data_IF_472135070261
#
_entry.id   IF_472135070261
#
_cell.length_a   1.000
_cell.length_b   1.000
_cell.length_c   1.000
_cell.angle_alpha   90.00
_cell.angle_beta   90.00
_cell.angle_gamma   90.00
#
_symmetry.space_group_name_H-M   'P 1'
#
loop_
_entity.id
_entity.type
_entity.pdbx_description
1 polymer ?
#
# COMPACT_ATOMS: atom_id res chain seq x y z
N UNK A 1 3.94 -11.33 -2.38
CA UNK A 1 2.48 -11.70 -2.11
C UNK A 1 2.23 -13.53 -1.22
N UNK A 2 2.51 -13.96 -2.32
CA UNK A 2 2.40 -15.08 -2.12
C UNK A 2 2.98 -15.71 -0.39
N UNK A 3 4.01 -15.02 -0.29
CA UNK A 3 4.64 -15.42 0.92
C UNK A 3 3.93 -14.75 2.20
N UNK A 4 3.36 -13.53 1.58
CA UNK A 4 2.80 -12.82 2.43
C UNK A 4 1.49 -13.66 3.13
N UNK A 5 0.71 -14.44 1.90
CA UNK A 5 -0.52 -14.59 2.66
C UNK A 5 -0.02 -16.28 2.80
N UNK A 6 0.61 -16.66 2.48
CA UNK A 6 1.40 -18.38 3.54
C UNK A 6 1.79 -17.87 4.94
N UNK A 7 2.29 -16.93 5.13
CA UNK A 7 2.27 -16.37 6.94
C UNK A 7 1.12 -16.52 7.33
N UNK A 8 -0.01 -15.51 6.67
CA UNK A 8 -0.52 -15.06 7.05
C UNK A 8 -1.99 -16.52 7.61
N UNK A 9 -2.14 -17.37 6.27
CA UNK A 9 -2.78 -18.61 6.81
C UNK A 9 -1.39 -19.23 7.87
N UNK A 10 -0.22 -19.32 8.10
CA UNK A 10 0.38 -20.25 9.00
C UNK A 10 -0.03 -19.34 10.55
N UNK A 11 -0.11 -18.26 10.78
CA UNK A 11 0.24 -17.51 12.24
C UNK A 11 -0.98 -17.46 12.82
N UNK A 12 -0.95 -17.43 13.90
CA UNK A 12 -2.30 -17.45 15.02
C UNK A 12 -3.16 -15.92 14.51
N UNK A 13 -4.32 -16.23 14.97
CA UNK A 13 -4.79 -14.71 15.33
C UNK A 13 -4.31 -14.20 16.12
N UNK A 14 -4.70 -12.97 15.86
CA UNK A 14 -4.21 -11.48 16.42
C UNK A 14 -5.38 -11.77 18.01
N UNK A 15 -4.30 -11.30 19.28
CA UNK A 15 -5.13 -11.06 20.15
C UNK A 15 -6.52 -10.26 20.17
N UNK A 16 -7.32 -10.16 20.56
CA UNK A 16 -8.13 -8.33 21.11
C UNK A 16 -7.17 -7.29 21.20
N UNK A 17 -7.51 -6.62 20.50
CA UNK A 17 -6.15 -5.39 20.67
C UNK A 17 -7.09 -4.03 20.70
N UNK A 18 -6.82 -2.70 20.73
CA UNK A 18 -7.32 -1.64 20.81
C UNK A 18 -7.06 -1.22 19.33
N UNK A 19 -8.71 -0.83 18.82
CA UNK A 19 -8.63 -0.36 17.28
C UNK A 19 -7.36 0.31 16.94
N UNK A 20 -6.76 0.44 16.28
CA UNK A 20 -5.28 0.78 15.50
C UNK A 20 -5.55 0.78 14.09
N UNK A 21 -5.32 2.38 13.77
CA UNK A 21 -4.78 3.02 12.36
C UNK A 21 -3.73 3.12 12.30
N UNK A 22 -3.44 2.71 10.48
CA UNK A 22 -2.07 2.88 9.91
C UNK A 22 -1.98 3.99 9.40
N UNK A 23 -1.38 4.58 9.47
CA UNK A 23 -0.81 6.01 8.38
C UNK A 23 0.24 5.90 7.73
N UNK A 24 0.61 5.41 6.65
CA UNK A 24 1.42 4.82 5.81
C UNK A 24 1.70 5.76 4.49
N UNK A 25 2.15 6.96 4.43
CA UNK A 25 2.05 7.74 2.82
C UNK A 25 3.28 7.65 2.32
N UNK A 26 2.96 7.97 1.31
CA UNK A 26 4.35 7.87 0.26
C UNK A 26 5.04 8.91 0.28
N UNK A 27 6.24 9.12 -0.42
CA UNK A 27 6.98 10.28 0.06
C UNK A 27 7.01 11.65 -1.49
N UNK A 28 7.54 12.78 -1.55
CA UNK A 28 7.56 13.68 -2.35
C UNK A 28 6.36 14.50 -1.56
N UNK A 29 6.05 15.45 -2.40
CA UNK A 29 5.35 16.93 -2.31
C UNK A 29 3.97 16.83 -2.81
N UNK A 30 3.45 15.22 -3.34
CA UNK A 30 2.33 15.22 -3.05
C UNK A 30 1.44 14.52 -2.09
N UNK A 31 2.67 14.16 -1.22
CA UNK A 31 2.37 12.61 0.19
C UNK A 31 1.76 13.29 1.06
N UNK A 32 0.68 12.70 1.91
CA UNK A 32 -0.03 12.69 2.34
C UNK A 32 1.07 13.60 4.18
N UNK A 33 1.98 13.40 4.50
CA UNK A 33 2.80 13.80 5.42
C UNK A 33 3.25 15.49 4.74
N UNK A 34 3.65 15.53 3.75
CA UNK A 34 4.12 16.65 3.05
C UNK A 34 2.38 18.08 2.77
N UNK A 35 1.43 17.53 2.62
CA UNK A 35 0.63 18.27 2.27
C UNK A 35 0.04 18.58 3.32
N UNK A 36 -0.41 17.43 4.33
CA UNK A 36 -0.75 17.80 5.82
C UNK A 36 0.00 17.94 6.95
N UNK A 37 0.72 17.59 6.87
CA UNK A 37 2.00 17.88 8.29
C UNK A 37 1.46 17.07 9.66
N UNK A 38 1.29 18.07 10.56
CA UNK A 38 0.99 18.11 11.66
C UNK A 38 -0.21 18.02 11.86
N UNK A 39 -1.20 18.33 11.22
CA UNK A 39 -2.76 18.91 11.23
C UNK A 39 -3.31 17.46 10.74
N UNK A 40 -2.49 16.25 9.63
CA UNK A 40 -3.28 15.17 9.89
C UNK A 40 -3.10 14.08 11.47
N UNK A 41 -1.79 14.23 11.84
CA UNK A 41 -1.29 13.38 12.98
C UNK A 41 -2.17 14.10 13.97
N UNK A 42 -2.57 15.31 14.35
CA UNK A 42 -3.79 15.93 15.38
C UNK A 42 -4.92 15.45 15.14
N UNK A 43 -5.42 14.98 13.85
CA UNK A 43 -6.74 14.35 13.62
C UNK A 43 -7.07 12.96 14.28
N UNK A 44 -5.70 12.22 13.77
CA UNK A 44 -6.05 11.12 13.96
C UNK A 44 -5.93 11.02 15.30
N UNK A 45 -4.58 11.79 16.14
CA UNK A 45 -5.22 11.54 17.88
C UNK A 45 -6.30 11.68 18.30
N UNK A 46 -7.35 13.07 17.59
CA UNK A 46 -8.50 13.08 18.21
C UNK A 46 -9.18 11.76 17.79
N UNK A 47 -9.04 11.24 17.32
CA UNK A 47 -10.35 9.89 16.96
C UNK A 47 -9.94 8.98 18.75
N UNK A 48 -9.07 9.28 19.18
CA UNK A 48 -8.83 8.00 20.07
C UNK A 48 -8.66 6.54 19.82
N UNK A 49 -8.09 6.89 18.67
CA UNK A 49 -7.47 5.10 18.17
C UNK A 49 -6.24 4.82 18.77
N UNK A 50 -5.61 3.92 18.32
CA UNK A 50 -3.94 3.79 18.50
C UNK A 50 -3.35 3.79 17.03
N UNK A 51 -2.21 4.51 17.20
CA UNK A 51 -2.09 5.35 15.56
C UNK A 51 -0.58 4.80 15.56
N UNK A 52 -0.30 4.10 14.61
CA UNK A 52 0.79 3.57 13.74
C UNK A 52 1.16 4.61 12.52
N UNK A 53 2.45 5.38 12.62
CA UNK A 53 2.85 6.27 11.89
C UNK A 53 3.94 5.26 10.88
N UNK A 54 3.90 5.05 9.89
CA UNK A 54 4.78 4.14 8.92
C UNK A 54 5.32 5.01 7.76
N UNK A 55 6.22 6.03 7.83
CA UNK A 55 6.45 6.74 7.02
C UNK A 55 7.43 5.85 5.57
N UNK A 56 7.40 6.42 4.34
CA UNK A 56 8.15 5.75 3.49
C UNK A 56 9.72 6.00 3.77
N UNK A 57 10.40 4.94 3.45
CA UNK A 57 11.85 4.81 3.83
C UNK A 57 12.37 5.72 3.18
N UNK A 58 12.12 6.39 1.78
CA UNK A 58 12.75 7.14 1.34
C UNK A 58 12.48 8.72 2.25
N UNK A 59 11.16 8.65 2.61
CA UNK A 59 11.20 10.53 3.66
C UNK A 59 12.41 10.59 4.58
N UNK A 60 12.47 9.24 5.23
CA UNK A 60 14.09 9.65 6.14
C UNK A 60 15.45 9.98 5.05
N UNK A 61 15.45 10.07 4.20
CA UNK A 61 16.68 10.47 3.09
C UNK A 61 16.31 11.81 2.53
N UNK A 62 15.18 12.08 1.96
CA UNK A 62 14.75 13.23 1.14
C UNK A 62 13.91 14.35 1.89
N UNK A 63 13.42 13.58 2.89
CA UNK A 63 12.34 15.08 3.78
C UNK A 63 12.89 14.84 5.26
N UNK A 64 14.31 14.71 5.43
CA UNK A 64 15.10 14.75 7.14
C UNK A 64 14.36 15.61 7.71
N UNK A 65 14.79 17.22 7.28
CA UNK A 65 14.35 18.28 8.46
C UNK A 65 12.27 17.83 8.60
N UNK A 66 11.97 17.50 7.82
CA UNK A 66 10.35 17.58 8.01
C UNK A 66 10.37 16.67 8.65
N UNK A 67 10.77 15.16 9.04
CA UNK A 67 10.89 14.17 9.31
C UNK A 67 11.04 14.55 11.06
N UNK A 68 12.16 14.88 10.93
CA UNK A 68 12.77 15.06 12.34
C UNK A 68 11.50 16.26 13.18
N UNK A 69 10.84 17.41 12.83
CA UNK A 69 10.25 18.16 13.07
C UNK A 69 9.14 17.71 13.55
N UNK A 70 8.58 16.70 12.46
CA UNK A 70 7.20 15.88 13.06
C UNK A 70 7.40 15.13 14.32
N UNK A 71 8.46 14.28 14.15
CA UNK A 71 9.12 12.60 15.39
C UNK A 71 9.45 13.81 16.54
N UNK A 72 9.53 15.15 16.73
CA UNK A 72 10.18 15.35 17.83
C UNK A 72 8.40 16.47 18.17
N UNK A 73 7.90 16.75 17.58
CA UNK A 73 6.56 17.55 17.96
C UNK A 73 5.33 16.69 18.67
N UNK A 74 5.84 15.50 18.20
CA UNK A 74 4.24 14.04 18.15
C UNK A 74 5.35 12.67 18.06
N UNK A 75 6.22 12.75 19.72
CA UNK A 75 7.08 11.39 20.20
C UNK A 75 6.01 10.48 20.16
N UNK A 76 6.93 9.31 20.43
CA UNK A 76 6.32 7.90 20.78
C UNK A 76 5.62 8.06 21.93
N UNK A 77 4.03 7.83 21.97
CA UNK A 77 3.62 7.57 23.45
C UNK A 77 2.61 6.09 23.38
N UNK A 78 1.63 5.98 24.31
CA UNK A 78 0.83 4.78 24.57
C UNK A 78 -0.40 4.78 23.38
N UNK A 79 -0.56 6.16 22.71
CA UNK A 79 -1.28 6.23 21.57
C UNK A 79 -0.99 5.99 20.04
N UNK A 80 0.43 6.55 20.20
CA UNK A 80 1.01 6.86 19.03
C UNK A 80 2.73 6.09 18.79
N UNK A 81 2.84 5.37 17.62
CA UNK A 81 3.76 4.47 17.13
C UNK A 81 4.40 5.31 16.18
N UNK A 82 5.80 5.53 15.88
CA UNK A 82 6.17 5.98 14.75
C UNK A 82 7.09 4.30 14.30
N UNK A 83 6.19 3.67 13.32
CA UNK A 83 7.04 2.52 13.13
C UNK A 83 7.89 2.12 12.11
N UNK A 84 9.07 1.26 12.17
CA UNK A 84 10.32 1.87 11.29
C UNK A 84 10.79 0.41 10.76
N UNK A 85 10.08 -0.54 10.92
CA UNK A 85 10.58 -1.88 10.80
C UNK A 85 10.82 -2.00 9.31
N UNK A 86 11.52 -3.73 8.98
CA UNK A 86 12.43 -3.45 7.84
C UNK A 86 11.30 -4.08 6.48
N UNK A 87 10.45 -4.96 7.09
CA UNK A 87 9.24 -5.39 6.24
C UNK A 87 7.71 -4.63 6.89
N UNK A 88 6.62 -4.59 6.35
CA UNK A 88 5.32 -4.15 6.57
C UNK A 88 4.61 -5.59 7.10
N UNK A 89 5.15 -6.82 7.19
CA UNK A 89 4.11 -7.74 7.56
C UNK A 89 3.06 -7.29 8.93
N UNK A 90 3.75 -7.11 10.02
CA UNK A 90 3.37 -7.38 11.27
C UNK A 90 2.71 -5.82 11.45
N UNK A 91 3.13 -4.69 10.92
CA UNK A 91 2.40 -3.61 11.30
C UNK A 91 1.24 -3.54 10.30
N UNK A 92 0.81 -4.17 9.04
CA UNK A 92 0.03 -4.17 8.50
C UNK A 92 -1.08 -5.22 8.88
N UNK A 93 -0.70 -6.43 9.66
CA UNK A 93 -1.53 -7.23 10.35
C UNK A 93 -1.95 -6.61 11.21
N UNK A 94 -1.30 -5.99 12.13
CA UNK A 94 -1.60 -5.50 13.49
C UNK A 94 -2.68 -4.42 13.07
N UNK A 95 -2.96 -3.97 12.34
CA UNK A 95 -3.80 -2.26 11.43
C UNK A 95 -5.12 -2.94 10.92
N UNK A 96 -6.06 -2.68 11.99
CA UNK A 96 -7.79 -2.56 11.32
C UNK A 96 -7.74 -1.52 9.83
N UNK A 97 -7.32 -0.77 9.88
CA UNK A 97 -7.44 0.14 8.63
C UNK A 97 -6.27 0.96 8.54
N UNK A 98 -5.92 1.29 7.11
CA UNK A 98 -4.82 1.94 6.53
C UNK A 98 -5.52 3.58 6.01
N UNK A 99 -4.60 4.53 6.06
CA UNK A 99 -4.73 5.57 5.46
C UNK A 99 -3.35 6.05 4.75
N UNK A 100 -3.71 5.77 3.40
CA UNK A 100 -2.80 6.11 2.50
C UNK A 100 -3.21 7.40 1.52
N UNK A 101 -2.29 7.74 0.44
CA UNK A 101 -1.94 8.34 -0.63
C UNK A 101 -2.19 7.54 -1.88
N UNK A 102 -0.96 7.58 -2.76
CA UNK A 102 -0.54 6.58 -3.74
C UNK A 102 -0.03 5.49 -3.76
N UNK A 103 0.18 5.17 -2.50
CA UNK A 103 1.81 4.03 -2.38
C UNK A 103 0.83 2.75 -2.61
N UNK A 104 1.96 2.04 -3.32
CA UNK A 104 1.18 0.49 -3.36
C UNK A 104 0.91 -0.25 -2.37
N UNK A 105 1.12 -0.09 -0.88
CA UNK A 105 0.75 -0.46 0.26
C UNK A 105 -0.94 -0.77 0.44
N UNK A 106 -1.34 -0.21 -0.53
CA UNK A 106 -3.00 0.08 -0.38
C UNK A 106 -3.31 -1.32 -0.83
N UNK A 107 -2.79 -1.94 -1.68
CA UNK A 107 -3.10 -3.09 -2.66
C UNK A 107 -2.36 -3.69 -1.49
N UNK A 108 -1.16 -3.87 -0.93
CA UNK A 108 -1.19 -5.07 -0.02
C UNK A 108 -2.09 -4.92 1.02
N UNK A 109 -2.32 -4.17 2.14
CA UNK A 109 -3.52 -3.84 2.99
C UNK A 109 -4.60 -4.28 2.62
N UNK A 110 -5.09 -4.42 1.72
CA UNK A 110 -6.63 -4.24 1.17
C UNK A 110 -6.63 -5.90 0.48
N UNK A 111 -6.29 -6.11 -0.54
CA UNK A 111 -5.92 -7.52 -1.33
C UNK A 111 -5.40 -8.52 -0.38
N UNK A 112 -3.98 -8.48 0.47
CA UNK A 112 -3.79 -9.70 1.24
C UNK A 112 -4.05 -9.53 2.43
N UNK A 113 -4.37 -8.66 3.35
CA UNK A 113 -5.17 -8.76 4.63
C UNK A 113 -6.38 -8.48 4.24
N UNK A 114 -6.96 -8.10 3.31
CA UNK A 114 -8.32 -7.93 3.48
C UNK A 114 -9.19 -6.99 3.99
N UNK A 115 -8.77 -6.11 4.11
CA UNK A 115 -8.80 -4.63 5.52
C UNK A 115 -8.98 -3.66 4.26
N UNK A 116 -9.93 -2.71 4.59
CA UNK A 116 -10.67 -1.52 4.30
C UNK A 116 -9.57 -0.73 4.15
N UNK A 117 -9.57 0.60 3.46
CA UNK A 117 -8.71 2.27 2.98
C UNK A 117 -9.63 3.26 3.49
N UNK A 118 -8.55 3.89 3.92
CA UNK A 118 -9.11 5.46 3.53
C UNK A 118 -8.05 6.12 2.93
N UNK A 119 -8.25 7.01 1.83
CA UNK A 119 -7.06 7.28 0.65
C UNK A 119 -7.52 8.78 0.52
N UNK A 120 -6.43 9.70 0.40
CA UNK A 120 -6.21 10.71 -0.04
C UNK A 120 -6.95 11.15 -1.76
N UNK A 121 -7.22 12.25 -1.61
CA UNK A 121 -7.22 12.98 -3.08
C UNK A 121 -5.83 13.89 -2.92
N UNK A 122 -4.48 13.21 -3.25
CA UNK A 122 -3.31 14.13 -3.63
C UNK A 122 -3.65 14.40 -4.51
N UNK A 123 -3.07 15.10 -5.60
CA UNK A 123 -2.58 15.87 -7.16
C UNK A 123 -1.53 15.10 -7.59
N UNK A 124 -1.86 13.77 -8.02
CA UNK A 124 -1.07 12.66 -8.27
C UNK A 124 -0.30 13.50 -9.38
N UNK A 125 0.91 13.66 -9.50
CA UNK A 125 1.75 14.16 -10.71
C UNK A 125 2.22 13.08 -11.28
N UNK A 126 1.71 12.62 -12.68
CA UNK A 126 2.44 11.48 -13.63
C UNK A 126 3.81 12.02 -14.32
N UNK A 127 3.75 13.31 -14.61
CA UNK A 127 4.99 13.50 -15.18
C UNK A 127 6.09 13.28 -15.41
N UNK A 128 6.89 12.68 -13.83
CA UNK A 128 7.77 12.09 -13.73
C UNK A 128 8.26 10.87 -13.88
N UNK A 129 7.13 10.24 -14.28
CA UNK A 129 6.58 8.20 -13.96
C UNK A 129 6.73 8.01 -15.65
N UNK A 130 7.09 8.63 -16.33
CA UNK A 130 7.18 8.15 -18.10
C UNK A 130 6.01 7.41 -18.68
N UNK A 131 4.45 7.60 -18.05
CA UNK A 131 3.14 7.16 -18.07
C UNK A 131 2.44 8.22 -18.91
N UNK A 132 3.37 9.28 -19.13
CA UNK A 132 1.76 10.38 -19.65
C UNK A 132 1.40 10.08 -21.12
N UNK A 133 2.22 8.93 -21.91
CA UNK A 133 1.55 8.73 -23.35
C UNK A 133 -0.12 7.84 -23.11
N UNK A 134 -0.14 7.42 -21.93
CA UNK A 134 -1.20 6.54 -21.80
C UNK A 134 -2.56 7.17 -21.88
N UNK A 135 -2.89 6.67 -22.64
CA UNK A 135 -4.54 7.22 -22.75
C UNK A 135 -5.39 5.87 -21.72
N UNK A 136 -4.94 5.31 -21.01
CA UNK A 136 -6.10 4.20 -20.27
C UNK A 136 -5.76 4.74 -18.70
N UNK A 137 -7.09 5.08 -18.01
CA UNK A 137 -7.13 5.15 -16.96
C UNK A 137 -6.02 4.14 -15.92
N UNK A 138 -5.66 5.13 -14.81
CA UNK A 138 -4.78 3.91 -13.99
C UNK A 138 -5.77 3.15 -13.25
N UNK A 139 -5.99 1.73 -13.18
CA UNK A 139 -6.74 1.02 -12.33
C UNK A 139 -6.52 1.34 -11.29
N UNK A 140 -5.05 1.33 -10.93
CA UNK A 140 -4.38 1.83 -9.31
C UNK A 140 -5.37 3.42 -8.70
N UNK A 141 -5.68 3.74 -9.33
CA UNK A 141 -6.94 4.88 -9.38
C UNK A 141 -8.23 4.91 -9.06
N UNK A 142 -8.78 4.04 -10.52
CA UNK A 142 -10.24 3.20 -10.81
C UNK A 142 -10.68 2.47 -9.19
N UNK A 143 -9.90 1.46 -8.77
CA UNK A 143 -10.27 0.35 -7.44
C UNK A 143 -10.48 1.40 -6.33
N UNK A 144 -9.79 2.59 -6.13
CA UNK A 144 -9.49 3.23 -4.67
C UNK A 144 -11.26 3.23 -4.13
N UNK A 145 -11.98 4.05 -4.83
CA UNK A 145 -13.14 4.28 -4.52
C UNK A 145 -14.62 2.57 -4.10
N UNK A 146 -13.91 1.65 -4.76
CA UNK A 146 -14.51 0.08 -4.60
C UNK A 146 -13.65 -0.37 -3.00
N UNK A 147 -12.50 -0.25 -2.85
CA UNK A 147 -12.31 -1.04 -1.91
C UNK A 147 -11.45 -0.07 -0.51
N UNK A 148 -12.13 1.51 -0.70
CA UNK A 148 -11.88 1.87 0.87
C UNK A 148 -12.95 3.52 0.28
N UNK A 149 -12.24 4.54 1.11
CA UNK A 149 -13.58 5.67 0.98
C UNK A 149 -12.30 6.88 1.03
N UNK A 150 -12.75 7.99 0.20
CA UNK A 150 -11.75 9.50 0.07
C UNK A 150 -11.39 10.11 1.43
N UNK A 151 -10.80 10.62 1.79
CA UNK A 151 -10.42 11.73 2.57
C UNK A 151 -9.74 13.04 1.89
N UNK A 152 -10.79 14.05 2.49
CA UNK A 152 -10.75 15.29 1.64
C UNK A 152 -10.68 16.29 2.84
N UNK A 153 -9.85 17.48 2.25
CA UNK A 153 -9.79 18.22 3.63
C UNK A 153 -11.32 18.72 4.00
N UNK A 154 -12.32 18.93 3.62
CA UNK A 154 -13.90 18.81 4.15
C UNK A 154 -14.35 18.10 5.16
N UNK A 155 -14.24 16.32 4.98
CA UNK A 155 -14.32 15.72 6.12
C UNK A 155 -13.47 15.15 6.63
N UNK A 156 -12.28 15.80 7.11
CA UNK A 156 -10.92 15.50 7.72
C UNK A 156 -11.02 15.65 8.97
N UNK A 157 -11.83 16.62 9.47
CA UNK A 157 -12.22 17.24 10.84
C UNK A 157 -13.51 15.96 11.75
N UNK A 158 -14.08 15.12 10.75
CA UNK A 158 -14.92 13.77 11.06
C UNK A 158 -14.14 12.35 10.67
N UNK A 159 -12.60 12.71 11.32
CA UNK A 159 -12.13 11.22 10.56
C UNK A 159 -12.51 10.47 11.49
N UNK A 160 -12.60 10.70 12.71
CA UNK A 160 -13.28 9.21 13.57
C UNK A 160 -14.68 8.51 12.59
N UNK A 161 -15.53 9.24 12.44
CA UNK A 161 -16.52 9.13 11.37
C UNK A 161 -16.54 7.94 10.54
N UNK A 162 -15.60 8.81 9.89
CA UNK A 162 -14.82 8.06 8.46
C UNK A 162 -14.64 6.77 8.51
N UNK A 163 -13.33 6.79 10.03
CA UNK A 163 -13.21 5.35 10.09
C UNK A 163 -14.13 4.50 10.05
N UNK A 164 -14.68 4.87 11.06
CA UNK A 164 -16.30 3.95 11.82
C UNK A 164 -16.81 3.69 10.57
N UNK A 165 -17.72 4.33 9.57
CA UNK A 165 -17.88 3.86 8.62
C UNK A 165 -17.58 3.17 7.37
N UNK A 166 -16.18 3.32 7.30
CA UNK A 166 -15.60 2.27 5.95
C UNK A 166 -15.80 1.31 6.54
N UNK A 167 -14.88 0.66 8.02
CA UNK A 167 -15.08 -0.38 8.80
C UNK A 167 -15.96 -1.00 9.10
N UNK A 168 -17.47 -0.27 8.65
CA UNK A 168 -18.41 -1.08 8.65
C UNK A 168 -19.15 -1.35 7.32
N UNK A 169 -18.74 -0.67 6.17
CA UNK A 169 -19.42 -0.98 5.14
C UNK A 169 -19.06 -2.14 4.36
N UNK A 170 -20.43 -3.24 3.58
CA UNK A 170 -20.15 -4.15 3.06
C UNK A 170 -19.42 -4.00 2.03
N UNK A 171 -20.08 -2.95 1.62
CA UNK A 171 -19.74 -2.48 -0.38
C UNK A 171 -17.44 -2.63 -0.79
N UNK A 172 -17.27 -2.07 0.68
CA UNK A 172 -15.71 -2.28 0.50
C UNK A 172 -15.32 -3.58 0.35
N UNK A 173 -15.57 -4.45 1.14
CA UNK A 173 -15.95 -6.28 0.91
C UNK A 173 -15.84 -6.29 -0.58
N UNK A 174 -16.81 -6.44 -0.67
CA UNK A 174 -17.33 -6.64 -2.30
C UNK A 174 -16.36 -6.00 -3.24
N UNK A 175 -15.93 -4.98 -3.09
CA UNK A 175 -15.08 -4.05 -3.72
C UNK A 175 -13.76 -5.00 -4.12
N UNK A 176 -13.43 -5.37 -2.65
CA UNK A 176 -12.17 -5.99 -2.51
C UNK A 176 -12.18 -7.27 -3.40
N UNK A 177 -13.10 -8.05 -3.21
CA UNK A 177 -12.80 -9.42 -3.98
C UNK A 177 -13.46 -9.19 -5.06
N UNK A 178 -13.84 -8.43 -6.01
CA UNK A 178 -13.78 -8.33 -7.27
C UNK A 178 -12.52 -7.65 -7.71
N UNK A 179 -11.76 -6.54 -6.96
CA UNK A 179 -9.77 -6.73 -6.98
C UNK A 179 -9.49 -7.82 -7.28
N UNK A 180 -9.54 -8.43 -6.41
CA UNK A 180 -8.38 -9.38 -6.48
C UNK A 180 -9.21 -11.01 -7.48
N UNK A 181 -10.11 -10.13 -8.17
CA UNK A 181 -10.76 -11.40 -9.27
C UNK A 181 -10.31 -10.81 -10.56
N UNK A 182 -9.59 -9.60 -10.44
CA UNK A 182 -9.53 -8.68 -11.63
C UNK A 182 -8.13 -8.92 -11.73
N UNK A 183 -7.57 -9.20 -10.89
CA UNK A 183 -5.98 -8.91 -11.13
C UNK A 183 -4.89 -10.12 -10.15
N UNK A 184 -5.59 -11.29 -9.50
CA UNK A 184 -4.84 -12.48 -8.75
C UNK A 184 -5.31 -13.17 -9.77
N UNK A 185 -4.10 -14.31 -10.61
CA UNK A 185 -4.27 -15.73 -11.27
C UNK A 185 -2.86 -16.83 -10.61
N UNK A 186 -3.66 -17.21 -10.72
CA UNK A 186 -2.52 -18.70 -10.09
C UNK A 186 -1.65 -18.20 -8.51
N UNK A 187 -2.97 -17.87 -7.73
CA UNK A 187 -2.08 -17.33 -6.69
C UNK A 187 -1.68 -18.69 -5.69
N UNK A 188 -0.86 -18.56 -5.12
CA UNK A 188 0.46 -19.41 -4.35
C UNK A 188 1.33 -20.09 -5.36
N UNK A 189 1.05 -19.56 -6.77
CA UNK A 189 1.95 -20.25 -8.18
C UNK A 189 2.67 -19.31 -8.77
N UNK A 190 2.76 -17.86 -7.96
CA UNK A 190 3.38 -16.59 -9.10
C UNK A 190 4.73 -17.32 -9.28
N UNK A 191 6.13 -17.32 -8.11
CA UNK A 191 7.41 -17.48 -8.33
C UNK A 191 7.53 -18.86 -9.42
N UNK A 192 6.55 -19.86 -9.51
CA UNK A 192 6.97 -21.21 -10.10
C UNK A 192 7.08 -21.09 -11.30
N UNK A 193 5.67 -20.12 -11.41
CA UNK A 193 4.81 -19.84 -13.25
C UNK A 193 6.23 -19.13 -13.72
N UNK A 194 6.57 -17.73 -13.13
CA UNK A 194 7.52 -17.23 -13.66
C UNK A 194 9.39 -18.48 -13.70
N UNK A 195 9.27 -18.93 -13.22
CA UNK A 195 10.67 -19.72 -13.39
C UNK A 195 10.55 -20.39 -14.22
N UNK A 196 9.43 -21.33 -14.46
CA UNK A 196 8.98 -22.23 -15.68
C UNK A 196 9.30 -21.52 -17.01
N UNK A 197 8.83 -20.23 -16.76
CA UNK A 197 8.37 -19.28 -17.66
C UNK A 197 10.00 -19.01 -18.88
N UNK A 198 10.75 -18.29 -17.60
CA UNK A 198 12.15 -17.91 -17.77
C UNK A 198 12.95 -19.36 -18.15
N UNK A 199 12.63 -20.56 -17.44
CA UNK A 199 13.50 -21.69 -18.29
C UNK A 199 13.08 -22.22 -19.44
N UNK A 200 12.12 -22.29 -19.75
CA UNK A 200 11.10 -22.25 -21.90
C UNK A 200 12.09 -21.14 -22.09
N UNK A 201 11.96 -19.86 -22.05
CA UNK A 201 12.20 -18.92 -22.40
C UNK A 201 13.80 -18.76 -23.25
N UNK A 202 14.63 -19.26 -21.91
CA UNK A 202 15.96 -19.23 -22.20
C UNK A 202 16.77 -20.69 -22.77
N UNK A 203 16.41 -21.64 -22.87
CA UNK A 203 15.72 -22.72 -23.96
C UNK A 203 15.63 -22.35 -25.19
N UNK A 204 14.75 -21.73 -25.65
CA UNK A 204 14.38 -21.32 -26.87
C UNK A 204 15.53 -20.40 -27.32
N UNK A 205 16.16 -19.35 -26.57
CA UNK A 205 16.93 -18.08 -27.32
C UNK A 205 17.93 -19.38 -27.41
N UNK A 206 18.76 -20.43 -26.40
CA UNK A 206 19.57 -20.98 -26.79
C UNK A 206 19.68 -21.61 -28.30
N UNK A 207 19.08 -22.54 -28.06
CA UNK A 207 18.13 -22.94 -29.57
C UNK A 207 18.60 -21.86 -30.67
N UNK A 208 17.77 -21.04 -30.56
CA UNK A 208 17.91 -20.00 -32.02
C UNK A 208 19.19 -19.56 -31.87
N UNK A 209 19.93 -19.40 -30.99
CA UNK A 209 21.64 -18.63 -31.08
C UNK A 209 22.35 -19.87 -31.73
N UNK A 210 22.28 -21.09 -31.40
CA UNK A 210 22.77 -22.32 -32.16
C UNK A 210 22.74 -22.25 -33.31
N UNK A 211 21.16 -22.67 -33.89
CA UNK A 211 20.76 -22.51 -35.30
C UNK A 211 21.12 -21.06 -36.30
N UNK A 212 21.51 -20.18 -35.73
CA UNK A 212 21.72 -18.81 -36.20
C UNK A 212 23.27 -18.84 -36.63
N UNK A 213 24.65 -19.79 -35.41
CA UNK A 213 25.75 -19.65 -35.45
C UNK A 213 26.08 -21.11 -36.82
N UNK A 214 25.20 -22.44 -36.82
CA UNK A 214 25.47 -22.93 -38.09
C UNK A 214 25.03 -22.51 -39.49
N UNK A 215 24.33 -21.32 -39.32
CA UNK A 215 24.12 -20.92 -40.59
C UNK A 215 25.68 -19.53 -41.30
N UNK A 216 25.79 -19.22 -40.61
CA UNK A 216 26.94 -18.23 -40.66
C UNK A 216 28.36 -18.80 -41.19
N UNK A 217 28.50 -19.90 -41.00
CA UNK A 217 29.34 -20.76 -41.21
C UNK A 217 29.52 -21.43 -42.83
N UNK A 218 28.57 -21.41 -43.77
CA UNK A 218 28.42 -21.79 -44.89
C UNK A 218 28.62 -20.88 -45.92
#
# INVERSE_FOLDING_TARGET
MDDMLARLHADPPLPEHERTVLLAPSWGESAILKKYGGRIIDTLLATGYHIIIRPHPQSFRSEQDMMAKLMRAYPDSPQLEWNRDADNYDVLRRSDILISDFSGVIFDFSLVYDKPVIYTDTDFDDAPYDAWWLDTPYWTFDVLPRIGQKLTEENMPRLRELIDACLLDPRYQAGRDEARAQTWEHIGQGARNTADYLERKLTELSAKTASDTEIGEQ
#
